data_IF_009548322969
#
_entry.id   IF_009548322969
#
_cell.length_a   1.000
_cell.length_b   1.000
_cell.length_c   1.000
_cell.angle_alpha   90.00
_cell.angle_beta   90.00
_cell.angle_gamma   90.00
#
_symmetry.space_group_name_H-M   'P 1'
#
loop_
_entity.id
_entity.type
_entity.pdbx_description
1 polymer ?
#
# COMPACT_ATOMS: atom_id res chain seq x y z
N UNK A 1 -20.07 -18.55 -9.95
CA UNK A 1 -19.31 -18.75 -11.39
C UNK A 1 -18.76 -17.47 -11.45
N UNK A 2 -17.59 -17.26 -11.91
CA UNK A 2 -16.64 -16.05 -12.36
C UNK A 2 -17.70 -15.78 -13.67
N UNK A 3 -17.84 -14.47 -14.23
CA UNK A 3 -18.26 -14.00 -15.70
C UNK A 3 -16.94 -14.37 -16.43
N UNK A 4 -17.41 -15.03 -17.46
CA UNK A 4 -16.47 -14.63 -18.80
C UNK A 4 -15.23 -13.59 -19.54
N UNK A 5 -15.97 -12.56 -18.06
CA UNK A 5 -15.17 -10.99 -18.44
C UNK A 5 -13.86 -10.93 -17.46
N UNK A 6 -14.15 -11.83 -16.08
CA UNK A 6 -13.41 -11.92 -15.29
C UNK A 6 -12.35 -13.00 -15.50
N UNK A 7 -12.53 -13.79 -16.27
CA UNK A 7 -11.62 -14.64 -16.43
C UNK A 7 -10.77 -14.08 -17.26
N UNK A 8 -11.32 -12.63 -18.24
CA UNK A 8 -9.88 -12.17 -19.02
C UNK A 8 -9.02 -11.52 -18.32
N UNK A 9 -9.23 -10.48 -17.41
CA UNK A 9 -8.29 -10.26 -16.69
C UNK A 9 -7.47 -10.53 -15.40
N UNK A 10 -7.99 -11.67 -14.98
CA UNK A 10 -6.91 -12.34 -14.11
C UNK A 10 -5.51 -13.02 -14.78
N UNK A 11 -4.30 -12.49 -14.23
CA UNK A 11 -3.28 -12.26 -14.92
C UNK A 11 -3.32 -11.93 -16.28
N UNK A 12 -3.77 -11.08 -16.22
CA UNK A 12 -3.61 -10.57 -17.69
C UNK A 12 -2.78 -9.44 -17.67
N UNK A 13 -1.96 -9.18 -16.62
CA UNK A 13 -1.06 -7.94 -16.45
C UNK A 13 0.06 -8.21 -15.55
N UNK A 14 1.16 -7.99 -15.68
CA UNK A 14 2.44 -8.12 -14.32
C UNK A 14 3.10 -6.81 -14.15
N UNK A 15 3.63 -6.67 -13.35
CA UNK A 15 4.93 -5.65 -12.78
C UNK A 15 6.05 -6.24 -13.33
N UNK A 16 6.89 -5.61 -14.20
CA UNK A 16 8.60 -6.17 -14.31
C UNK A 16 9.28 -5.64 -14.27
N UNK A 17 8.60 -4.00 -13.89
CA UNK A 17 10.19 -3.22 -13.14
C UNK A 17 9.67 -2.29 -11.75
N UNK A 18 10.34 -2.40 -10.61
CA UNK A 18 10.94 -1.27 -9.66
C UNK A 18 11.96 -0.31 -9.37
N UNK A 19 11.57 0.67 -8.61
CA UNK A 19 12.36 1.37 -9.05
C UNK A 19 11.68 2.43 -7.72
N UNK A 20 13.34 2.98 -6.94
CA UNK A 20 12.52 3.18 -5.72
C UNK A 20 13.65 4.61 -5.51
N UNK A 21 13.38 5.88 -5.05
CA UNK A 21 14.78 6.99 -4.30
C UNK A 21 15.23 5.92 -2.80
N UNK A 22 15.73 7.05 -2.52
CA UNK A 22 16.32 7.30 -0.98
C UNK A 22 15.17 8.14 -0.41
N UNK A 23 15.38 7.45 0.53
CA UNK A 23 13.73 7.65 1.87
C UNK A 23 14.88 8.82 2.30
N UNK A 24 14.40 10.46 2.37
CA UNK A 24 14.39 11.75 3.04
C UNK A 24 13.87 11.93 4.27
N UNK A 25 14.38 12.10 5.81
CA UNK A 25 13.61 13.02 6.86
C UNK A 25 12.77 14.10 5.61
N UNK A 26 11.34 14.32 5.97
CA UNK A 26 10.06 15.38 5.43
C UNK A 26 10.71 16.60 5.36
N UNK A 27 11.01 17.30 4.55
CA UNK A 27 11.25 18.78 4.26
C UNK A 27 12.76 17.83 3.88
N UNK A 28 13.63 17.49 3.87
CA UNK A 28 15.19 17.37 3.83
C UNK A 28 15.35 17.10 1.90
N UNK A 29 14.93 16.45 1.21
CA UNK A 29 15.17 15.77 0.15
C UNK A 29 15.63 17.15 -0.52
N UNK A 30 17.02 16.72 -1.40
CA UNK A 30 17.83 17.69 -2.49
C UNK A 30 16.97 17.90 -3.59
N UNK A 31 16.02 17.13 -3.90
CA UNK A 31 15.30 16.95 -5.08
C UNK A 31 13.73 17.14 -5.31
N UNK A 32 13.48 17.68 -6.04
CA UNK A 32 11.90 18.02 -6.03
C UNK A 32 11.30 17.04 -6.17
N UNK A 33 9.85 16.53 -5.76
CA UNK A 33 8.98 15.53 -6.24
C UNK A 33 9.00 15.49 -7.48
N UNK A 34 9.44 16.15 -8.67
CA UNK A 34 9.29 15.58 -10.47
C UNK A 34 10.68 15.07 -10.24
N UNK A 35 11.57 15.50 -9.61
CA UNK A 35 12.69 14.88 -10.02
C UNK A 35 12.57 13.51 -9.19
N UNK A 36 11.99 13.43 -8.37
CA UNK A 36 12.31 12.18 -6.95
C UNK A 36 11.09 10.93 -8.30
N UNK A 37 10.13 11.64 -8.87
CA UNK A 37 9.02 10.54 -9.39
C UNK A 37 10.00 10.18 -10.55
N UNK A 38 10.29 11.35 -11.40
CA UNK A 38 11.71 11.05 -13.03
C UNK A 38 12.80 10.12 -12.16
N UNK A 39 13.04 10.15 -11.13
CA UNK A 39 14.24 8.53 -10.65
C UNK A 39 13.64 7.60 -10.39
N UNK A 40 12.79 7.37 -9.97
CA UNK A 40 11.93 6.20 -9.64
C UNK A 40 11.41 5.37 -10.78
N UNK A 41 10.76 6.11 -11.69
CA UNK A 41 10.54 6.05 -13.61
C UNK A 41 11.72 5.00 -13.70
N UNK A 42 12.48 6.33 -13.95
CA UNK A 42 13.69 5.29 -14.42
C UNK A 42 14.81 4.48 -13.91
N UNK A 43 15.02 3.85 -12.67
CA UNK A 43 15.17 2.92 -11.76
C UNK A 43 13.89 1.66 -12.27
N UNK A 44 13.02 1.91 -12.11
CA UNK A 44 12.13 0.75 -12.31
C UNK A 44 11.98 0.49 -14.32
N UNK A 45 12.28 1.34 -14.93
CA UNK A 45 12.85 0.63 -16.48
C UNK A 45 14.04 0.18 -16.16
N UNK A 46 15.35 0.71 -15.87
CA UNK A 46 16.89 -0.14 -15.52
C UNK A 46 16.76 -1.48 -15.27
N UNK A 47 16.33 -1.65 -13.72
CA UNK A 47 15.26 -3.08 -13.38
C UNK A 47 14.79 -3.58 -14.36
N UNK A 48 13.68 -3.48 -15.25
CA UNK A 48 13.38 -4.12 -15.77
C UNK A 48 13.95 -4.64 -17.68
N UNK A 49 15.14 -3.21 -17.41
CA UNK A 49 16.26 -3.64 -18.90
C UNK A 49 15.90 -2.89 -19.72
N UNK A 50 14.46 -1.58 -20.00
CA UNK A 50 13.75 -1.08 -21.08
C UNK A 50 14.32 0.13 -20.78
N UNK A 51 14.22 0.86 -22.43
CA UNK A 51 14.17 2.19 -22.14
C UNK A 51 13.17 3.11 -21.55
N UNK A 52 13.21 4.40 -21.24
CA UNK A 52 12.14 4.89 -20.34
C UNK A 52 11.19 5.54 -21.37
N UNK A 53 11.78 5.72 -23.01
CA UNK A 53 10.77 5.85 -23.93
C UNK A 53 9.55 4.84 -24.17
N UNK A 54 9.79 3.79 -23.80
CA UNK A 54 9.17 2.76 -24.36
C UNK A 54 7.94 3.37 -23.53
N UNK A 55 7.80 3.76 -22.56
CA UNK A 55 6.47 4.18 -21.41
C UNK A 55 6.05 4.82 -22.00
N UNK A 56 4.54 4.13 -21.85
CA UNK A 56 3.33 5.12 -23.12
C UNK A 56 1.93 5.31 -22.14
N UNK A 57 2.45 5.10 -20.67
CA UNK A 57 1.48 4.92 -19.80
C UNK A 57 1.80 5.88 -18.49
N UNK A 58 0.60 6.26 -17.72
CA UNK A 58 1.09 6.86 -16.49
C UNK A 58 0.15 6.70 -15.21
N UNK A 59 0.41 5.82 -14.36
CA UNK A 59 -1.01 6.45 -13.61
C UNK A 59 0.22 6.61 -12.00
N UNK A 60 -1.08 7.39 -11.15
CA UNK A 60 -1.12 7.80 -9.88
C UNK A 60 -2.38 8.39 -8.53
N UNK A 61 -1.74 8.37 -7.85
CA UNK A 61 -2.94 8.90 -6.83
C UNK A 61 -2.62 9.69 -5.43
N UNK A 62 -3.58 9.92 -5.05
CA UNK A 62 -3.87 11.07 -3.53
C UNK A 62 -3.18 12.13 -3.66
N UNK A 63 -3.73 12.77 -5.12
CA UNK A 63 -3.52 14.05 -5.72
C UNK A 63 -1.76 14.35 -5.72
N UNK A 64 -1.15 13.36 -6.08
CA UNK A 64 0.14 13.81 -6.52
C UNK A 64 0.25 14.58 -7.65
N UNK A 65 0.90 15.71 -7.76
CA UNK A 65 1.11 16.56 -8.37
C UNK A 65 1.63 16.86 -9.76
N UNK A 66 2.77 15.60 -9.70
CA UNK A 66 3.28 15.50 -10.96
C UNK A 66 2.93 14.53 -12.17
N UNK A 67 1.83 15.05 -13.20
CA UNK A 67 1.24 14.49 -13.67
C UNK A 67 1.82 14.01 -14.81
N UNK A 68 1.27 13.06 -15.29
CA UNK A 68 2.17 11.88 -16.38
C UNK A 68 2.73 12.49 -17.92
N UNK A 69 1.46 13.61 -18.10
CA UNK A 69 1.88 14.52 -19.15
C UNK A 69 3.34 15.35 -18.80
N UNK A 70 4.03 15.17 -18.11
CA UNK A 70 4.56 16.51 -17.67
C UNK A 70 6.19 15.14 -16.65
N UNK A 71 6.22 14.21 -16.46
CA UNK A 71 6.81 13.08 -15.70
C UNK A 71 7.34 12.41 -17.29
N UNK A 72 6.09 12.38 -18.13
CA UNK A 72 6.90 11.56 -19.69
C UNK A 72 7.68 12.89 -20.19
N UNK A 73 7.47 13.99 -20.07
CA UNK A 73 8.22 15.02 -21.09
C UNK A 73 9.35 15.16 -20.20
N UNK A 74 9.70 14.97 -19.18
CA UNK A 74 10.86 14.71 -18.46
C UNK A 74 11.75 13.50 -18.57
N UNK A 75 11.38 12.07 -19.03
CA UNK A 75 11.74 11.04 -19.11
C UNK A 75 12.45 11.26 -20.56
N UNK A 76 11.43 11.59 -21.46
CA UNK A 76 11.84 11.77 -22.98
C UNK A 76 10.62 11.00 -23.69
N UNK A 77 9.97 10.20 -23.21
CA UNK A 77 9.15 9.36 -23.55
C UNK A 77 8.34 9.94 -25.36
N UNK A 78 8.61 8.65 -26.29
CA UNK A 78 7.87 8.82 -27.10
C UNK A 78 6.55 9.09 -27.95
N UNK A 79 5.55 8.43 -27.12
CA UNK A 79 4.46 9.23 -27.04
C UNK A 79 3.43 8.57 -25.43
N UNK A 80 2.70 9.68 -25.48
CA UNK A 80 1.93 9.09 -24.24
C UNK A 80 0.64 8.45 -24.57
N UNK A 81 0.10 7.67 -24.38
CA UNK A 81 -0.75 6.74 -25.14
C UNK A 81 -2.21 6.74 -23.86
N UNK A 82 -1.98 6.99 -22.49
CA UNK A 82 -2.60 6.69 -21.79
C UNK A 82 -2.15 7.47 -19.98
N UNK A 83 -2.49 8.28 -19.28
CA UNK A 83 -2.78 8.50 -18.15
C UNK A 83 -4.03 8.91 -17.02
N UNK A 84 -3.75 8.81 -16.13
CA UNK A 84 -4.50 8.93 -14.91
C UNK A 84 -4.42 9.21 -13.72
N UNK A 85 -5.22 9.74 -12.93
CA UNK A 85 -5.02 10.18 -11.48
C UNK A 85 -6.33 9.24 -10.72
N UNK A 86 -5.93 8.66 -9.66
CA UNK A 86 -6.85 7.94 -9.37
C UNK A 86 -7.22 9.16 -7.85
N UNK A 87 -8.88 9.11 -7.48
CA UNK A 87 -8.96 9.94 -6.48
C UNK A 87 -9.00 8.60 -5.12
N UNK A 88 -9.45 10.05 -4.00
CA UNK A 88 -8.83 9.63 -2.68
C UNK A 88 -7.79 9.85 -2.32
N UNK A 89 -7.89 10.23 -1.04
CA UNK A 89 -6.73 10.90 -0.24
C UNK A 89 -6.24 9.31 0.45
N UNK A 90 -4.51 10.04 0.92
CA UNK A 90 -3.71 9.20 1.22
C UNK A 90 -3.47 7.48 0.87
N UNK A 91 -3.47 6.78 1.14
CA UNK A 91 -2.67 5.48 0.53
C UNK A 91 -4.03 4.51 0.33
N UNK A 92 -5.41 5.04 0.06
CA UNK A 92 -6.45 4.18 -0.32
C UNK A 92 -6.34 4.37 -1.87
N UNK A 93 -6.04 4.69 -2.48
CA UNK A 93 -5.89 4.69 -3.95
C UNK A 93 -4.27 3.91 -4.30
N UNK A 94 -3.52 3.54 -3.41
CA UNK A 94 -2.49 2.88 -3.86
C UNK A 94 -2.53 1.64 -4.91
N UNK A 95 -3.21 0.52 -3.95
CA UNK A 95 -3.73 -0.57 -5.35
C UNK A 95 -4.57 -0.13 -6.25
N UNK A 96 -5.35 0.76 -6.22
CA UNK A 96 -6.06 1.50 -7.22
C UNK A 96 -5.55 1.70 -8.58
N UNK A 97 -4.33 2.21 -8.71
CA UNK A 97 -3.69 2.91 -9.51
C UNK A 97 -2.45 1.54 -10.06
N UNK A 98 -2.10 0.75 -9.51
CA UNK A 98 -1.92 -0.54 -10.22
C UNK A 98 -3.06 -1.29 -10.96
N UNK A 99 -4.26 -1.53 -10.49
CA UNK A 99 -5.51 -2.06 -10.77
C UNK A 99 -5.60 -1.34 -12.25
N UNK A 100 -5.36 0.40 -12.40
CA UNK A 100 -6.26 0.79 -13.27
C UNK A 100 -5.04 0.49 -14.09
N UNK A 101 -4.06 1.06 -14.05
CA UNK A 101 -2.91 0.13 -14.60
C UNK A 101 -2.73 -0.79 -15.56
N UNK A 102 -2.86 -1.62 -14.50
CA UNK A 102 -3.36 -3.00 -15.40
C UNK A 102 -4.79 -3.57 -16.10
N UNK A 103 -5.52 -2.67 -16.12
CA UNK A 103 -6.99 -2.65 -16.87
C UNK A 103 -6.48 -2.03 -17.81
N UNK A 104 -5.67 -0.74 -18.00
CA UNK A 104 -5.09 0.06 -19.04
C UNK A 104 -4.39 -0.97 -20.23
N UNK A 105 -3.27 -1.37 -19.60
CA UNK A 105 -2.33 -2.69 -20.43
C UNK A 105 -3.32 -4.06 -21.14
N UNK A 106 -4.47 -4.22 -19.94
CA UNK A 106 -5.21 -5.48 -20.35
C UNK A 106 -6.20 -5.46 -21.66
N UNK A 107 -6.55 -3.71 -22.03
CA UNK A 107 -7.26 -3.71 -22.79
C UNK A 107 -6.80 -3.09 -23.72
N UNK A 108 -5.67 -2.75 -23.67
CA UNK A 108 -4.63 -2.05 -25.33
C UNK A 108 -4.71 -0.67 -25.33
N UNK A 109 -4.58 -0.05 -24.00
CA UNK A 109 -5.33 1.28 -23.86
C UNK A 109 -3.38 1.97 -24.13
N UNK A 110 -2.49 1.27 -23.35
CA UNK A 110 -1.18 1.33 -23.21
C UNK A 110 0.06 -0.06 -23.43
N UNK A 111 1.02 0.04 -23.70
CA UNK A 111 1.91 -1.00 -23.79
C UNK A 111 2.43 -1.55 -22.12
N UNK A 112 3.04 -0.32 -21.64
CA UNK A 112 3.97 0.09 -20.53
C UNK A 112 3.30 0.93 -19.51
N UNK A 113 3.00 1.06 -18.28
CA UNK A 113 2.46 1.69 -17.95
C UNK A 113 3.47 1.98 -16.42
N UNK A 114 3.82 3.31 -16.48
CA UNK A 114 4.65 4.02 -15.18
C UNK A 114 3.30 4.00 -14.12
N UNK A 115 3.33 3.30 -12.57
CA UNK A 115 2.50 3.93 -11.77
C UNK A 115 3.59 4.38 -10.74
N UNK A 116 3.48 5.50 -10.16
CA UNK A 116 3.89 6.19 -9.14
C UNK A 116 3.47 6.72 -8.48
N UNK A 117 4.36 7.07 -7.20
CA UNK A 117 4.27 8.45 -6.16
C UNK A 117 5.49 8.89 -5.76
N UNK A 118 5.26 10.13 -5.92
CA UNK A 118 6.10 11.21 -5.32
C UNK A 118 6.08 12.35 -4.37
N UNK A 119 6.69 12.27 -3.05
CA UNK A 119 6.06 13.10 -1.60
C UNK A 119 7.14 14.12 -1.46
N UNK A 120 7.05 15.50 -1.30
CA UNK A 120 8.24 16.53 -0.56
C UNK A 120 7.22 17.13 0.23
N UNK A 121 7.71 17.73 1.50
CA UNK A 121 7.07 18.36 2.11
C UNK A 121 7.17 20.02 1.20
N UNK A 122 7.93 20.16 0.43
CA UNK A 122 9.04 21.49 -0.16
C UNK A 122 7.86 21.72 -1.17
N UNK A 123 6.90 20.69 -2.10
CA UNK A 123 5.87 20.80 -2.84
C UNK A 123 4.70 21.60 -2.13
N UNK A 124 4.22 19.91 -1.53
CA UNK A 124 2.95 19.61 -0.91
C UNK A 124 2.95 20.51 0.37
N UNK A 125 3.57 21.22 1.20
CA UNK A 125 3.57 21.54 2.36
C UNK A 125 2.95 21.48 3.72
N UNK A 126 2.75 21.23 4.76
CA UNK A 126 2.30 20.82 6.05
C UNK A 126 0.77 21.40 6.25
N UNK A 127 0.78 19.73 6.17
CA UNK A 127 -1.18 19.78 6.63
C UNK A 127 -1.62 19.04 5.23
N UNK A 128 -1.05 19.10 4.01
CA UNK A 128 -1.95 18.78 2.83
C UNK A 128 -3.28 17.82 3.08
N UNK A 129 -2.80 16.62 3.96
CA UNK A 129 -4.01 15.99 4.01
C UNK A 129 -5.05 16.74 4.56
N UNK A 130 -5.32 17.48 5.67
CA UNK A 130 -6.06 18.25 6.44
C UNK A 130 -6.55 19.45 5.18
N UNK A 131 -6.05 19.77 4.33
CA UNK A 131 -6.81 20.97 3.40
C UNK A 131 -7.33 20.02 2.37
N UNK A 132 -7.35 18.81 2.18
CA UNK A 132 -7.96 18.20 1.29
C UNK A 132 -9.11 17.05 1.43
N UNK A 133 -9.12 16.72 3.18
CA UNK A 133 -9.60 15.14 3.07
C UNK A 133 -10.49 15.80 4.61
N UNK A 134 -10.17 16.62 5.10
CA UNK A 134 -11.12 16.92 6.21
C UNK A 134 -12.18 17.98 6.10
N UNK A 135 -13.31 17.28 6.29
CA UNK A 135 -14.82 18.40 6.25
C UNK A 135 -14.78 19.24 7.38
N UNK A 136 -16.06 20.55 6.77
CA UNK A 136 -16.59 20.72 7.87
C UNK A 136 -16.71 20.68 9.75
N UNK A 137 -17.08 19.21 9.49
CA UNK A 137 -17.88 18.26 10.64
C UNK A 137 -16.74 17.77 11.58
N UNK A 138 -15.43 17.75 10.84
CA UNK A 138 -13.90 17.63 11.69
C UNK A 138 -13.32 18.23 12.46
N UNK A 139 -13.27 19.49 11.49
CA UNK A 139 -13.03 21.11 11.80
C UNK A 139 -13.70 21.71 12.83
N UNK A 140 -14.87 21.39 13.10
CA UNK A 140 -15.76 22.07 13.81
C UNK A 140 -15.61 21.80 15.29
N UNK A 141 -15.12 19.96 15.53
CA UNK A 141 -14.98 19.37 16.28
C UNK A 141 -13.49 19.06 17.17
N UNK A 142 -12.69 19.94 16.24
CA UNK A 142 -11.38 20.00 17.04
C UNK A 142 -10.42 18.65 16.16
N UNK A 143 -10.92 18.24 15.36
CA UNK A 143 -10.35 16.79 14.19
C UNK A 143 -9.35 17.36 13.49
N UNK A 144 -8.71 17.75 13.68
CA UNK A 144 -7.45 18.14 12.58
C UNK A 144 -6.17 17.12 12.08
N UNK A 145 -6.06 15.99 12.31
CA UNK A 145 -5.61 14.89 11.97
C UNK A 145 -5.95 13.74 12.27
N UNK A 146 -5.15 12.99 11.05
CA UNK A 146 -5.79 11.84 10.39
C UNK A 146 -5.56 10.54 11.72
N UNK A 147 -4.53 10.91 12.82
CA UNK A 147 -4.29 10.43 13.95
C UNK A 147 -5.70 10.47 14.55
N UNK A 148 -5.97 11.74 14.96
CA UNK A 148 -7.55 11.60 15.64
C UNK A 148 -8.25 11.00 15.32
N UNK A 149 -8.70 10.79 13.82
CA UNK A 149 -9.85 9.89 13.49
C UNK A 149 -9.27 8.60 13.56
N UNK A 150 -8.40 8.03 13.27
CA UNK A 150 -7.97 6.97 13.20
C UNK A 150 -8.27 6.55 14.46
N UNK A 151 -8.08 7.06 15.77
CA UNK A 151 -7.53 6.41 17.37
C UNK A 151 -9.40 6.65 17.77
N UNK A 152 -10.65 7.65 16.99
CA UNK A 152 -11.51 7.35 17.11
C UNK A 152 -12.17 5.97 16.99
N UNK A 153 -11.96 5.29 15.71
CA UNK A 153 -12.35 4.07 15.19
C UNK A 153 -11.63 2.94 15.66
N UNK A 154 -10.00 3.22 15.87
CA UNK A 154 -9.47 1.99 17.16
C UNK A 154 -9.75 2.07 18.12
N UNK A 155 -10.50 2.85 19.23
CA UNK A 155 -10.74 2.96 20.46
C UNK A 155 -12.27 2.05 20.79
N UNK A 156 -13.30 2.58 19.64
CA UNK A 156 -14.49 1.60 19.45
C UNK A 156 -13.74 0.31 19.34
N UNK A 157 -13.06 -0.55 18.32
CA UNK A 157 -13.01 -1.65 17.82
C UNK A 157 -11.95 -2.26 19.41
N UNK A 158 -11.21 -1.47 20.18
CA UNK A 158 -10.98 -1.74 21.48
C UNK A 158 -11.93 -2.54 22.62
N UNK A 159 -12.72 -1.18 22.37
CA UNK A 159 -14.60 -1.61 23.67
C UNK A 159 -14.95 -2.05 22.97
N UNK A 160 -15.78 -2.63 21.74
CA UNK A 160 -17.08 -2.41 21.00
C UNK A 160 -16.33 -4.02 21.03
N UNK A 161 -15.76 -3.91 20.06
CA UNK A 161 -14.85 -5.61 19.57
C UNK A 161 -14.15 -6.41 19.97
N UNK A 162 -13.59 -6.20 21.15
CA UNK A 162 -13.12 -6.57 22.34
C UNK A 162 -11.28 -6.73 22.07
N UNK A 163 -10.77 -6.32 20.80
CA UNK A 163 -9.90 -6.38 19.70
C UNK A 163 -8.55 -6.40 20.92
N UNK A 164 -7.27 -6.93 21.47
CA UNK A 164 -6.75 -7.14 22.45
C UNK A 164 -5.95 -5.67 21.84
N UNK A 165 -5.00 -4.44 22.42
CA UNK A 165 -4.13 -3.72 22.59
C UNK A 165 -2.62 -4.10 21.75
N UNK A 166 -2.71 -5.84 22.48
CA UNK A 166 -1.26 -6.40 22.00
C UNK A 166 -0.93 -6.59 20.42
N UNK A 167 -2.65 -6.72 19.94
CA UNK A 167 -2.55 -6.58 17.94
C UNK A 167 -1.82 -5.68 17.48
N UNK A 168 -2.01 -4.24 18.00
CA UNK A 168 -1.26 -3.28 17.31
C UNK A 168 -0.15 -2.76 17.69
N UNK A 169 0.50 -3.68 18.80
CA UNK A 169 1.97 -3.99 19.14
C UNK A 169 2.40 -4.45 18.63
N UNK A 170 2.10 -5.57 18.34
CA UNK A 170 2.39 -6.50 16.78
C UNK A 170 2.77 -6.02 15.77
N UNK A 171 2.18 -5.54 14.95
CA UNK A 171 2.25 -4.68 13.97
C UNK A 171 3.37 -3.81 13.84
N UNK A 172 3.74 -2.67 14.65
CA UNK A 172 4.84 -2.05 15.18
C UNK A 172 5.96 -2.35 15.58
N UNK A 173 5.91 -3.82 16.23
CA UNK A 173 6.91 -4.81 16.14
C UNK A 173 7.05 -5.19 15.23
N UNK A 174 6.55 -6.18 14.31
CA UNK A 174 6.99 -7.06 12.90
C UNK A 174 7.50 -5.84 12.26
N UNK A 175 6.99 -4.73 12.07
CA UNK A 175 8.11 -3.81 10.66
C UNK A 175 8.63 -3.02 11.33
N UNK A 176 9.01 -2.94 12.41
CA UNK A 176 10.07 -2.12 13.28
C UNK A 176 11.59 -4.04 13.43
N UNK A 177 10.90 -5.09 12.87
CA UNK A 177 11.96 -6.25 12.85
C UNK A 177 12.20 -6.29 11.30
N UNK A 178 11.53 -6.36 10.89
CA UNK A 178 12.29 -6.00 9.36
C UNK A 178 12.73 -5.00 8.96
N UNK A 179 12.36 -4.21 9.80
CA UNK A 179 13.23 -2.75 9.05
C UNK A 179 14.88 -3.05 9.57
N UNK A 180 15.15 -3.97 10.24
CA UNK A 180 16.97 -4.12 10.97
C UNK A 180 17.39 -4.91 9.59
N UNK A 181 16.56 -5.06 8.65
CA UNK A 181 17.59 -6.09 7.28
C UNK A 181 17.05 -5.21 6.46
N UNK A 182 16.54 -4.35 6.41
CA UNK A 182 16.12 -3.32 5.51
C UNK A 182 17.24 -1.77 5.44
N UNK A 183 18.45 -2.02 4.90
CA UNK A 183 19.17 -1.12 5.03
C UNK A 183 18.85 0.80 4.35
N UNK A 184 17.51 0.95 3.90
CA UNK A 184 17.02 2.01 3.35
C UNK A 184 16.12 2.42 4.33
N UNK A 185 15.43 1.30 4.57
CA UNK A 185 14.62 1.80 6.13
C UNK A 185 14.90 2.78 7.00
N UNK A 186 14.36 3.99 7.37
CA UNK A 186 14.64 4.97 8.51
C UNK A 186 15.01 4.75 9.68
N UNK A 187 14.08 3.36 10.03
CA UNK A 187 14.68 2.82 11.52
C UNK A 187 15.71 1.53 11.59
N UNK A 188 16.20 1.40 9.84
CA UNK A 188 17.64 0.71 10.38
C UNK A 188 18.43 0.97 11.14
N UNK A 189 19.19 0.14 11.88
CA UNK A 189 19.43 -0.06 13.21
C UNK A 189 19.14 0.80 14.20
N UNK A 190 17.75 1.01 14.70
CA UNK A 190 17.07 1.44 15.49
C UNK A 190 15.84 -0.13 15.92
N UNK A 191 16.33 -1.30 16.65
CA UNK A 191 15.62 -1.79 16.90
C UNK A 191 14.01 -1.31 18.36
N UNK A 192 12.98 -1.78 18.05
CA UNK A 192 12.02 -1.32 18.64
C UNK A 192 11.51 -2.45 19.58
N UNK A 193 11.41 -2.12 21.32
CA UNK A 193 11.49 -3.64 21.95
C UNK A 193 9.95 -3.35 22.73
N UNK A 194 9.12 -4.27 23.11
CA UNK A 194 7.89 -4.03 23.89
C UNK A 194 7.57 -2.94 24.84
N UNK A 195 8.78 -2.81 25.36
CA UNK A 195 8.92 -1.81 26.85
C UNK A 195 9.00 -0.51 26.25
N UNK A 196 9.73 -0.41 25.25
CA UNK A 196 9.48 1.16 24.88
C UNK A 196 8.55 1.54 23.59
N UNK A 197 8.16 0.60 23.07
CA UNK A 197 6.71 1.03 22.32
C UNK A 197 5.32 0.85 23.68
N UNK A 198 5.23 0.54 24.74
CA UNK A 198 4.42 0.64 25.95
C UNK A 198 4.72 1.96 26.84
N UNK A 199 6.06 2.45 26.56
CA UNK A 199 6.15 3.97 27.25
C UNK A 199 6.50 4.72 26.53
N UNK A 200 6.00 4.59 25.33
CA UNK A 200 6.12 6.01 24.20
C UNK A 200 5.15 6.73 24.39
N UNK A 201 5.18 8.17 24.33
CA UNK A 201 4.24 8.90 24.11
C UNK A 201 2.73 8.67 23.53
N UNK A 202 2.03 9.13 24.55
CA UNK A 202 0.40 9.26 23.66
C UNK A 202 0.54 10.25 22.53
N UNK A 203 -0.29 9.94 20.70
CA UNK A 203 -0.23 10.90 20.08
C UNK A 203 -2.02 11.02 20.10
N UNK A 204 -2.61 10.59 20.03
CA UNK A 204 -4.21 10.39 20.58
C UNK A 204 -4.24 9.06 20.56
N UNK A 205 -5.08 9.27 22.19
CA UNK A 205 -4.95 7.96 22.62
C UNK A 205 -6.20 7.26 21.77
N UNK A 206 -6.64 6.05 21.64
CA UNK A 206 -5.32 5.05 21.74
C UNK A 206 -3.87 4.52 21.10
N UNK A 207 -3.63 5.43 20.36
CA UNK A 207 -2.35 5.26 19.75
C UNK A 207 -1.16 6.38 20.29
N UNK A 208 -0.12 5.48 20.36
CA UNK A 208 1.22 5.78 20.70
C UNK A 208 1.95 6.33 19.53
N UNK A 209 3.30 6.81 20.06
CA UNK A 209 3.82 7.07 19.30
C UNK A 209 4.65 6.15 17.87
N UNK A 210 4.54 4.71 18.25
CA UNK A 210 4.94 3.70 17.26
C UNK A 210 4.24 2.82 16.41
N UNK A 211 2.74 3.69 16.92
CA UNK A 211 1.82 3.47 15.66
C UNK A 211 1.19 4.04 15.30
N UNK A 212 1.96 5.32 14.61
CA UNK A 212 2.10 6.09 13.70
C UNK A 212 3.04 6.27 12.92
N UNK A 213 2.97 6.37 11.53
CA UNK A 213 3.64 6.34 10.83
C UNK A 213 4.86 7.51 10.74
N UNK A 214 5.63 7.80 9.96
CA UNK A 214 6.68 9.05 9.73
C UNK A 214 6.98 9.30 8.71
N UNK A 215 6.45 10.55 8.05
CA UNK A 215 6.10 11.29 6.82
C UNK A 215 7.51 11.37 6.13
N UNK A 216 7.90 11.30 5.02
CA UNK A 216 9.02 11.36 4.56
C UNK A 216 8.94 11.46 3.04
N UNK A 217 10.26 12.25 2.60
CA UNK A 217 10.43 12.65 0.75
C UNK A 217 10.93 11.56 0.06
N UNK A 218 10.48 11.32 -0.60
CA UNK A 218 10.57 10.48 -1.40
C UNK A 218 9.82 9.76 -2.86
N UNK A 219 10.20 9.14 -3.22
CA UNK A 219 9.31 8.19 -4.71
C UNK A 219 9.32 6.75 -4.66
N UNK A 220 8.69 6.24 -5.47
CA UNK A 220 8.90 4.68 -5.83
C UNK A 220 7.86 4.95 -7.40
N UNK A 221 8.17 3.69 -8.50
CA UNK A 221 7.84 3.32 -9.34
C UNK A 221 7.74 1.91 -9.41
N UNK A 222 6.69 1.14 -10.01
CA UNK A 222 6.33 0.30 -10.50
C UNK A 222 6.16 0.54 -12.02
N UNK A 223 6.58 -0.79 -13.24
CA UNK A 223 6.00 -0.96 -14.52
C UNK A 223 5.50 -1.86 -14.54
N UNK A 224 3.56 -2.00 -15.35
CA UNK A 224 3.00 -2.67 -15.54
C UNK A 224 2.72 -2.71 -16.96
N UNK A 225 2.89 -3.99 -17.44
CA UNK A 225 2.77 -4.27 -18.86
C UNK A 225 1.50 -5.82 -18.67
N UNK A 226 1.11 -6.06 -20.01
CA UNK A 226 0.82 -6.86 -20.33
C UNK A 226 1.05 -8.58 -20.31
N UNK A 227 0.54 -9.37 -19.86
CA UNK A 227 1.23 -10.10 -19.34
C UNK A 227 2.01 -11.69 -20.35
N UNK A 228 1.35 -11.15 -21.79
CA UNK A 228 1.64 -11.88 -22.68
C UNK A 228 3.30 -11.35 -23.64
N UNK A 229 3.51 -10.03 -23.02
CA UNK A 229 4.72 -9.65 -23.31
C UNK A 229 6.47 -9.31 -21.89
N UNK A 230 5.74 -10.29 -21.12
CA UNK A 230 6.50 -10.29 -19.84
C UNK A 230 7.80 -10.42 -20.46
N UNK A 231 8.21 -11.85 -21.53
CA UNK A 231 9.37 -12.16 -21.61
C UNK A 231 10.52 -10.96 -22.39
N UNK A 232 9.92 -9.82 -22.63
CA UNK A 232 10.36 -8.48 -23.42
C UNK A 232 11.56 -8.22 -22.37
N UNK A 233 10.96 -8.03 -20.91
CA UNK A 233 11.72 -7.82 -19.91
C UNK A 233 12.63 -8.51 -18.87
N UNK A 234 13.96 -7.86 -18.00
CA UNK A 234 14.46 -8.46 -17.33
C UNK A 234 13.59 -9.10 -16.00
N UNK A 235 13.70 -10.30 -15.43
CA UNK A 235 14.01 -10.74 -14.39
C UNK A 235 12.51 -11.73 -14.01
N UNK A 236 12.34 -12.14 -13.10
CA UNK A 236 10.79 -12.68 -12.95
C UNK A 236 9.80 -11.62 -13.01
N UNK A 237 8.60 -11.75 -13.72
CA UNK A 237 7.23 -10.45 -13.31
C UNK A 237 6.58 -11.46 -12.32
N UNK A 238 6.04 -10.42 -11.98
CA UNK A 238 4.77 -10.36 -10.40
C UNK A 238 3.40 -10.34 -11.39
N UNK A 239 2.71 -11.62 -11.76
CA UNK A 239 1.40 -11.74 -12.43
C UNK A 239 0.30 -10.26 -11.72
N UNK A 240 -0.52 -9.64 -11.96
CA UNK A 240 -1.70 -9.19 -11.39
C UNK A 240 -2.86 -9.99 -11.33
N UNK A 241 -3.30 -10.74 -10.32
CA UNK A 241 -4.63 -11.57 -10.37
C UNK A 241 -5.67 -10.67 -10.50
N UNK A 242 -5.88 -9.67 -9.88
CA UNK A 242 -6.88 -8.76 -9.75
C UNK A 242 -6.31 -8.02 -8.54
N UNK A 243 -7.74 -7.19 -8.57
CA UNK A 243 -8.06 -6.19 -7.14
C UNK A 243 -9.23 -5.46 -7.35
N UNK A 244 -9.59 -4.55 -6.35
CA UNK A 244 -10.53 -4.17 -5.93
C UNK A 244 -10.69 -2.68 -5.45
N UNK A 245 -11.43 -1.89 -5.96
CA UNK A 245 -11.54 -0.64 -5.32
C UNK A 245 -13.42 0.17 -5.06
N UNK A 246 -12.96 0.49 -3.96
CA UNK A 246 -14.64 1.34 -3.77
C UNK A 246 -14.69 1.82 -2.26
N UNK A 247 -15.98 2.31 -1.75
CA UNK A 247 -16.90 2.24 -0.36
C UNK A 247 -17.72 1.47 -0.30
N UNK A 248 -18.04 1.05 1.23
CA UNK A 248 -18.96 0.71 1.52
C UNK A 248 -20.54 0.90 1.34
N UNK A 249 -21.68 0.37 1.59
CA UNK A 249 -23.06 1.56 2.12
C UNK A 249 -22.82 2.18 3.44
N UNK A 250 -23.20 3.39 3.38
CA UNK A 250 -23.15 4.52 4.28
C UNK A 250 -21.73 4.75 4.70
N UNK A 251 -20.55 4.58 3.75
CA UNK A 251 -19.33 4.77 4.11
C UNK A 251 -18.42 6.20 3.56
N UNK A 252 -18.94 7.17 3.93
CA UNK A 252 -18.70 8.45 3.55
C UNK A 252 -17.39 9.46 4.47
N UNK A 253 -16.98 10.32 4.14
CA UNK A 253 -15.94 11.50 4.28
C UNK A 253 -16.39 12.10 5.67
N UNK A 254 -17.53 12.02 5.92
CA UNK A 254 -18.54 13.02 6.47
C UNK A 254 -19.07 13.27 7.50
N UNK A 255 -19.57 11.80 8.26
CA UNK A 255 -20.58 11.55 9.60
C UNK A 255 -20.25 11.09 10.44
N UNK A 256 -18.87 10.26 10.37
CA UNK A 256 -18.34 9.20 11.43
C UNK A 256 -19.70 8.75 12.46
N UNK A 257 -20.30 7.57 11.27
CA UNK A 257 -22.16 7.36 12.17
C UNK A 257 -22.08 6.34 11.24
N UNK A 258 -20.96 5.70 10.45
CA UNK A 258 -21.32 4.46 9.89
C UNK A 258 -21.70 3.20 10.49
N UNK A 259 -22.58 2.08 10.12
CA UNK A 259 -22.64 1.11 11.07
C UNK A 259 -22.23 0.12 11.07
N UNK A 260 -20.93 0.28 10.37
CA UNK A 260 -19.77 -0.39 10.19
C UNK A 260 -18.17 -0.05 10.57
N UNK A 261 -18.25 0.65 11.94
CA UNK A 261 -17.78 1.80 12.12
C UNK A 261 -16.11 1.22 12.53
N UNK A 262 -16.01 0.02 12.80
CA UNK A 262 -14.54 -0.33 13.08
C UNK A 262 -13.91 -1.27 12.27
N UNK A 263 -14.85 -1.32 11.30
CA UNK A 263 -13.88 -1.41 9.83
C UNK A 263 -13.44 -0.77 9.56
N UNK A 264 -12.06 -1.70 8.49
CA UNK A 264 -11.56 -0.64 8.14
C UNK A 264 -11.97 -0.10 6.84
N UNK A 265 -12.91 -0.29 6.16
CA UNK A 265 -13.88 -0.02 4.77
C UNK A 265 -14.08 -1.14 3.92
N UNK A 266 -13.13 -2.39 4.26
CA UNK A 266 -13.07 -3.31 3.29
C UNK A 266 -14.55 -4.06 3.53
N UNK A 267 -15.67 -3.82 3.66
CA UNK A 267 -16.92 -4.15 3.47
C UNK A 267 -16.65 -5.84 2.42
N UNK A 268 -17.50 -6.88 3.29
CA UNK A 268 -17.23 -8.13 2.70
C UNK A 268 -17.82 -8.26 1.67
N UNK A 269 -18.99 -7.93 0.52
CA UNK A 269 -18.58 -8.30 -0.54
C UNK A 269 -17.69 -7.67 -1.61
N UNK A 270 -16.80 -6.79 -1.12
CA UNK A 270 -15.90 -6.33 -1.76
C UNK A 270 -14.47 -7.48 -1.34
N UNK A 271 -14.40 -7.68 -0.24
CA UNK A 271 -13.34 -8.74 -0.09
C UNK A 271 -13.62 -10.01 -1.04
N UNK A 272 -14.95 -10.60 -0.88
CA UNK A 272 -15.27 -11.51 -1.42
C UNK A 272 -15.26 -11.52 -3.38
N UNK A 273 -15.68 -10.25 -4.07
CA UNK A 273 -15.14 -9.69 -4.87
C UNK A 273 -13.84 -9.98 -5.51
N UNK A 274 -12.91 -9.54 -4.56
CA UNK A 274 -11.68 -9.74 -4.39
C UNK A 274 -10.95 -11.38 -4.66
N UNK A 275 -11.39 -12.16 -3.91
CA UNK A 275 -11.29 -13.31 -3.57
C UNK A 275 -11.82 -14.15 -4.90
N UNK A 276 -12.90 -14.01 -5.87
CA UNK A 276 -13.09 -14.60 -6.68
C UNK A 276 -12.97 -14.23 -7.60
N UNK A 277 -12.43 -13.17 -7.80
CA UNK A 277 -11.74 -12.56 -9.07
C UNK A 277 -10.22 -13.19 -9.45
N UNK A 278 -9.50 -13.10 -8.06
CA UNK A 278 -8.68 -13.61 -8.21
C UNK A 278 -8.31 -15.17 -8.22
N UNK A 279 -9.66 -16.02 -7.92
CA UNK A 279 -9.41 -17.39 -7.80
C UNK A 279 -8.54 -17.46 -6.64
N UNK A 280 -8.23 -17.10 -5.37
CA UNK A 280 -7.45 -17.53 -4.08
C UNK A 280 -8.59 -17.13 -3.41
N UNK A 281 -8.24 -17.24 -1.90
CA UNK A 281 -8.60 -17.40 -1.08
C UNK A 281 -7.77 -16.65 0.30
N UNK A 282 -8.18 -15.87 1.59
CA UNK A 282 -7.23 -15.51 2.79
C UNK A 282 -6.35 -16.86 3.18
N UNK A 283 -6.29 -17.92 2.79
CA UNK A 283 -5.70 -19.22 3.44
C UNK A 283 -4.65 -19.64 2.20
N UNK A 284 -4.76 -18.32 0.88
CA UNK A 284 -3.62 -19.09 0.04
C UNK A 284 -2.88 -17.64 0.03
N UNK A 285 -2.53 -16.71 1.01
CA UNK A 285 -1.79 -15.43 1.15
C UNK A 285 -0.38 -15.98 1.66
N UNK A 286 0.38 -16.33 1.26
CA UNK A 286 1.94 -15.97 1.07
C UNK A 286 2.59 -14.93 2.22
N UNK A 287 1.89 -13.61 2.27
CA UNK A 287 2.66 -12.56 2.41
C UNK A 287 1.57 -11.45 2.50
N UNK A 288 1.57 -10.55 3.05
CA UNK A 288 1.32 -9.43 3.08
C UNK A 288 1.91 -8.16 3.23
N UNK A 289 1.40 -7.31 2.41
CA UNK A 289 1.68 -5.72 2.39
C UNK A 289 1.07 -4.97 2.48
N UNK A 290 0.45 -4.24 3.45
CA UNK A 290 -0.59 -3.54 4.25
C UNK A 290 -0.33 -2.07 4.72
N UNK A 291 -1.17 -1.02 3.96
CA UNK A 291 -1.04 0.53 4.39
C UNK A 291 -1.51 0.56 5.56
N UNK A 292 -0.03 0.94 6.45
CA UNK A 292 -0.17 1.05 8.43
C UNK A 292 0.36 2.34 8.47
N UNK A 293 -0.47 3.70 7.96
CA UNK A 293 -0.40 4.91 8.61
C UNK A 293 -0.69 4.94 10.34
N UNK A 294 -1.30 3.84 10.80
CA UNK A 294 -1.85 3.34 11.53
C UNK A 294 -2.27 2.09 12.06
N UNK A 295 -1.57 1.38 13.27
CA UNK A 295 -1.83 0.30 13.38
C UNK A 295 -3.35 -0.40 13.75
N UNK A 296 -3.85 0.43 14.36
CA UNK A 296 -5.26 0.01 14.44
C UNK A 296 -6.33 -0.09 13.27
N UNK A 297 -5.91 1.01 12.05
CA UNK A 297 -6.60 0.31 11.31
C UNK A 297 -6.07 -0.84 10.22
N UNK A 298 -4.79 -1.16 10.15
CA UNK A 298 -4.26 -1.90 10.03
C UNK A 298 -4.68 -3.08 10.54
N UNK A 299 -4.65 -2.99 11.81
CA UNK A 299 -5.55 -4.63 12.29
C UNK A 299 -6.98 -4.73 11.95
N UNK A 300 -7.78 -3.26 11.93
CA UNK A 300 -9.12 -3.75 11.12
C UNK A 300 -9.12 -4.85 9.90
N UNK A 301 -7.93 -4.10 8.89
CA UNK A 301 -8.23 -4.98 7.33
C UNK A 301 -7.83 -6.02 7.35
N UNK A 302 -6.75 -6.60 8.46
CA UNK A 302 -6.71 -7.91 8.67
C UNK A 302 -8.14 -8.78 8.58
N UNK A 303 -9.06 -8.04 10.01
CA UNK A 303 -9.74 -9.13 10.29
C UNK A 303 -11.01 -8.80 8.53
N UNK A 304 -10.85 -7.47 8.15
CA UNK A 304 -12.29 -7.19 7.14
C UNK A 304 -12.01 -8.11 6.08
N UNK A 305 -10.68 -8.82 5.70
CA UNK A 305 -10.27 -9.94 4.96
C UNK A 305 -10.07 -11.02 4.80
N UNK A 306 -10.27 -11.57 6.53
CA UNK A 306 -10.24 -12.64 7.01
C UNK A 306 -9.37 -13.19 7.05
N UNK A 307 -7.76 -12.42 7.01
CA UNK A 307 -6.60 -12.89 7.69
C UNK A 307 -7.00 -13.11 8.83
N UNK A 308 -6.95 -12.73 9.46
CA UNK A 308 -7.58 -12.60 11.05
C UNK A 308 -8.81 -12.45 11.75
N UNK A 309 -9.15 -13.69 12.70
CA UNK A 309 -10.40 -13.79 13.65
C UNK A 309 -10.50 -11.81 14.29
N UNK A 310 -11.63 -11.91 14.22
CA UNK A 310 -12.18 -10.63 14.98
C UNK A 310 -11.88 -10.67 16.66
N UNK A 311 -12.27 -9.59 16.94
CA UNK A 311 -12.70 -8.95 18.49
C UNK A 311 -10.99 -9.95 19.17
N UNK A 312 -11.67 -10.72 20.55
CA UNK A 312 -10.53 -10.93 21.87
C UNK A 312 -9.79 -12.34 21.14
N UNK A 313 -10.00 -13.23 19.66
CA UNK A 313 -9.66 -14.01 19.26
C UNK A 313 -8.17 -13.84 18.20
N UNK A 314 -8.74 -12.29 17.89
CA UNK A 314 -7.40 -11.42 16.87
C UNK A 314 -6.00 -11.77 17.03
N UNK A 315 -5.42 -11.62 18.73
CA UNK A 315 -3.83 -11.77 18.78
C UNK A 315 -3.90 -12.66 18.91
N UNK A 316 -4.32 -14.75 18.47
CA UNK A 316 -3.84 -15.27 17.66
C UNK A 316 -2.89 -15.41 16.62
N UNK A 317 -3.67 -14.69 15.70
CA UNK A 317 -2.89 -14.07 14.59
C UNK A 317 -2.20 -13.12 14.61
N UNK A 318 -2.63 -11.98 15.65
CA UNK A 318 -2.48 -10.61 15.48
C UNK A 318 -1.18 -10.83 16.29
N UNK A 319 -0.12 -11.34 16.60
CA UNK A 319 1.17 -11.20 16.80
C UNK A 319 2.53 -11.39 16.09
N UNK A 320 3.84 -11.01 16.95
CA UNK A 320 4.84 -10.42 16.91
C UNK A 320 5.23 -12.57 15.96
N UNK A 321 5.41 -13.64 16.50
CA UNK A 321 5.82 -14.61 16.08
C UNK A 321 5.45 -15.52 14.69
N UNK A 322 4.48 -14.51 14.40
CA UNK A 322 3.54 -14.72 13.35
C UNK A 322 3.40 -14.10 11.99
N UNK A 323 3.94 -12.93 12.48
CA UNK A 323 3.33 -11.52 11.46
C UNK A 323 5.42 -11.42 11.09
N UNK A 324 6.09 -12.01 11.31
CA UNK A 324 8.03 -11.85 11.16
C UNK A 324 7.81 -13.02 10.07
N UNK A 325 8.79 -12.89 9.60
CA UNK A 325 9.51 -13.62 8.12
C UNK A 325 9.60 -15.01 8.69
N UNK A 326 10.31 -15.08 9.87
CA UNK A 326 11.46 -16.02 10.64
C UNK A 326 10.24 -16.87 11.56
N UNK A 327 9.72 -17.67 10.65
CA UNK A 327 8.73 -19.10 11.21
C UNK A 327 7.13 -18.31 11.19
N UNK A 328 6.82 -17.30 10.99
CA UNK A 328 5.35 -16.61 11.11
C UNK A 328 4.89 -17.30 9.53
N UNK A 329 3.25 -17.57 10.14
CA UNK A 329 2.46 -17.87 8.88
C UNK A 329 1.23 -17.04 7.80
N UNK A 330 1.88 -15.71 8.59
CA UNK A 330 1.23 -14.75 7.72
C UNK A 330 2.50 -13.66 8.36
N UNK A 331 3.48 -13.17 7.30
CA UNK A 331 4.38 -12.04 7.30
C UNK A 331 3.67 -10.88 6.49
N UNK A 332 3.74 -9.88 7.77
CA UNK A 332 3.43 -8.75 6.97
C UNK A 332 4.50 -7.43 6.90
N UNK A 333 4.41 -6.88 6.31
CA UNK A 333 5.59 -5.63 5.74
C UNK A 333 6.81 -5.96 6.17
N UNK A 334 7.21 -6.89 5.02
CA UNK A 334 8.40 -6.99 5.25
C UNK A 334 9.99 -6.40 4.56
N UNK A 335 9.28 -4.91 4.01
CA UNK A 335 10.25 -4.10 4.16
C UNK A 335 10.73 -3.33 5.47
N UNK A 336 9.32 -3.38 6.30
CA UNK A 336 9.12 -2.78 7.24
C UNK A 336 8.28 -1.71 7.47
N UNK A 337 7.62 -1.81 6.33
CA UNK A 337 6.32 -0.91 6.16
C UNK A 337 6.64 1.10 5.97
N UNK A 338 5.04 1.15 6.34
CA UNK A 338 5.20 2.89 6.54
C UNK A 338 5.40 3.49 8.01
N UNK A 339 5.20 2.00 8.98
CA UNK A 339 6.21 2.60 10.23
C UNK A 339 7.42 2.58 10.37
N UNK A 340 8.15 1.92 9.82
CA UNK A 340 9.66 1.13 9.83
C UNK A 340 11.05 1.92 8.90
N UNK A 341 9.99 1.54 8.13
CA UNK A 341 10.84 1.81 6.43
C UNK A 341 10.49 2.96 6.40
N UNK A 342 9.56 3.55 5.91
CA UNK A 342 8.93 4.95 5.63
C UNK A 342 7.83 5.13 4.83
N UNK A 343 7.14 6.05 4.80
CA UNK A 343 5.60 6.25 4.51
C UNK A 343 5.46 7.51 3.41
N UNK A 344 5.69 7.21 2.02
CA UNK A 344 5.74 7.74 1.06
C UNK A 344 4.64 6.94 0.12
N UNK A 345 2.86 7.64 0.76
CA UNK A 345 1.64 7.16 0.71
C UNK A 345 1.66 5.48 0.29
N UNK A 346 2.44 4.80 0.85
CA UNK A 346 2.24 3.51 0.24
C UNK A 346 2.88 2.75 -1.09
N UNK A 347 3.44 3.40 -1.85
CA UNK A 347 4.24 3.20 -2.97
C UNK A 347 5.19 2.16 -2.90
N UNK A 348 5.87 2.16 -1.75
CA UNK A 348 7.05 1.57 -0.91
C UNK A 348 6.40 -0.14 -0.59
N UNK A 349 4.83 -0.54 -0.40
CA UNK A 349 4.35 -1.74 -0.28
C UNK A 349 4.66 -2.34 -1.66
N UNK A 350 3.80 -1.35 -2.44
CA UNK A 350 3.80 -2.08 -3.73
C UNK A 350 4.97 -2.80 -4.24
N UNK A 351 6.30 -2.05 -4.24
CA UNK A 351 7.45 -2.56 -4.54
C UNK A 351 7.99 -4.10 -3.75
N UNK A 352 8.04 -3.61 -2.25
CA UNK A 352 7.72 -4.90 -1.69
C UNK A 352 6.95 -6.04 -1.79
N UNK A 353 5.42 -5.63 -1.97
CA UNK A 353 4.60 -6.61 -2.66
C UNK A 353 5.39 -7.23 -4.01
N UNK A 354 5.45 -6.78 -4.92
CA UNK A 354 6.40 -7.47 -5.81
C UNK A 354 7.61 -8.15 -5.39
N UNK A 355 8.50 -7.37 -4.93
CA UNK A 355 9.91 -8.32 -4.37
C UNK A 355 9.41 -9.65 -3.66
N UNK A 356 8.57 -9.99 -2.93
CA UNK A 356 8.72 -11.29 -2.49
C UNK A 356 8.31 -12.10 -3.81
N UNK A 357 7.41 -11.72 -4.29
CA UNK A 357 7.11 -12.56 -5.52
C UNK A 357 8.22 -12.57 -6.99
N UNK A 358 8.78 -11.44 -7.08
CA UNK A 358 9.70 -11.27 -7.99
C UNK A 358 11.52 -12.07 -7.98
N UNK A 359 11.38 -11.79 -6.18
CA UNK A 359 12.67 -11.47 -5.69
C UNK A 359 13.43 -10.27 -5.00
N UNK A 360 14.35 -10.46 -4.19
CA UNK A 360 14.68 -8.76 -4.06
C UNK A 360 14.12 -8.47 -2.68
N UNK A 361 13.56 -8.70 -2.29
CA UNK A 361 12.78 -8.39 -0.84
C UNK A 361 13.84 -8.61 0.23
N UNK A 362 14.42 -7.67 0.79
CA UNK A 362 15.28 -7.51 2.27
C UNK A 362 14.54 -8.90 3.41
N UNK A 363 13.41 -8.93 3.37
CA UNK A 363 13.14 -10.19 4.16
C UNK A 363 12.26 -11.34 3.44
N UNK A 364 12.80 -11.96 2.47
CA UNK A 364 12.08 -12.92 2.04
C UNK A 364 11.35 -13.73 2.45
N UNK A 365 10.06 -14.08 1.81
CA UNK A 365 9.45 -15.75 2.67
C UNK A 365 9.25 -15.81 1.63
N UNK A 366 10.06 -17.64 2.04
CA UNK A 366 10.52 -18.78 1.35
C UNK A 366 9.27 -19.42 0.59
N UNK A 367 9.57 -19.54 -1.17
CA UNK A 367 8.53 -20.07 -1.97
C UNK A 367 7.03 -18.95 -2.30
N UNK A 368 7.17 -17.48 -1.55
CA UNK A 368 6.16 -17.09 -1.95
C UNK A 368 5.43 -16.95 -3.06
N UNK A 369 4.22 -17.60 -3.49
CA UNK A 369 3.42 -17.23 -4.61
C UNK A 369 2.42 -15.99 -4.47
N UNK A 370 1.62 -16.04 -4.07
CA UNK A 370 0.80 -15.23 -3.61
C UNK A 370 1.19 -13.62 -2.44
N UNK A 371 0.94 -12.67 -3.24
CA UNK A 371 1.83 -11.54 -2.30
C UNK A 371 0.34 -10.60 -2.29
N UNK A 372 -0.42 -10.17 -0.96
CA UNK A 372 -1.38 -9.15 -0.67
C UNK A 372 -0.82 -7.76 -0.80
N UNK A 373 -1.32 -6.86 -1.62
CA UNK A 373 -0.92 -5.23 -0.84
C UNK A 373 -2.68 -5.08 -0.54
N UNK A 374 -2.84 -4.46 0.38
CA UNK A 374 -4.28 -3.70 0.96
C UNK A 374 -3.60 -2.21 1.23
N UNK A 375 -4.47 -1.48 0.27
CA UNK A 375 -4.22 0.08 0.36
C UNK A 375 -5.05 0.59 1.00
N UNK A 376 -4.29 1.97 1.72
CA UNK A 376 -5.56 2.83 2.78
C UNK A 376 -6.48 2.78 4.02
N UNK A 377 -6.41 1.56 4.46
CA UNK A 377 -7.55 0.85 5.92
C UNK A 377 -7.76 2.55 5.87
N UNK A 378 -9.49 2.49 6.85
CA UNK A 378 -9.77 4.14 6.76
C UNK A 378 -10.18 5.08 6.14
N UNK A 379 -9.52 4.86 4.75
CA UNK A 379 -9.51 6.06 3.79
C UNK A 379 -10.94 6.07 3.82
N UNK A 380 -11.34 6.97 2.70
CA UNK A 380 -12.63 7.19 1.74
C UNK A 380 -13.18 6.12 0.84
N UNK A 381 -11.70 5.90 0.14
CA UNK A 381 -11.72 4.65 -1.04
C UNK A 381 -10.72 3.57 -0.11
N UNK A 382 -10.85 3.01 -0.27
CA UNK A 382 -10.10 1.44 -0.15
C UNK A 382 -9.99 0.77 -1.30
N UNK A 383 -8.37 0.21 -1.45
CA UNK A 383 -8.16 -1.04 -2.37
C UNK A 383 -7.44 -2.11 -2.42
N UNK A 384 -7.38 -2.77 -2.93
CA UNK A 384 -6.50 -4.11 -2.55
C UNK A 384 -5.79 -4.57 -3.78
N UNK A 385 -4.90 -5.43 -4.15
CA UNK A 385 -4.25 -6.08 -5.44
C UNK A 385 -3.48 -7.40 -4.81
N UNK A 386 -3.73 -7.96 -5.78
CA UNK A 386 -3.40 -9.70 -5.14
C UNK A 386 -2.06 -10.06 -6.37
N UNK A 387 -1.03 -9.93 -5.67
CA UNK A 387 0.10 -10.31 -7.33
C UNK A 387 0.67 -11.38 -6.61
N UNK A 388 0.73 -12.87 -8.23
CA UNK A 388 1.07 -14.01 -7.98
C UNK A 388 2.15 -14.22 -9.12
N UNK A 389 3.14 -15.18 -8.62
CA UNK A 389 4.35 -15.93 -9.08
C UNK A 389 3.96 -16.60 -10.58
N UNK A 390 2.45 -16.64 -11.12
CA UNK A 390 2.21 -17.16 -12.36
C UNK A 390 1.49 -16.76 -13.03
N UNK A 391 0.46 -16.57 -13.81
CA UNK A 391 -0.24 -16.30 -14.53
C UNK A 391 -1.38 -17.10 -14.22
N UNK A 392 -2.41 -16.92 -13.52
CA UNK A 392 -3.56 -17.99 -13.29
C UNK A 392 -4.04 -19.26 -14.26
N UNK A 393 -3.91 -20.46 -13.76
CA UNK A 393 -4.54 -21.14 -14.91
C UNK A 393 -5.88 -21.36 -15.30
#
# INVERSE_FOLDING_TARGET
>A
MASDRERRFRGAAAVVGVGETELYRRGTSPYSAMQLAAMAVLRACEDADVSSTAVDGFASYAHDSNEGLRVGANLGVDEIRWSTLVFGGGGGGVAAAVNAAAAAVATGQADCVAVYRAITQADDGRGSYVTHHLGPLYTAHGLFTAAQICALRTQRMLELDGVPAEAMEAVALAGYHHAQRNPRAVSYGQPLTRRTYGDARWVSSPLRLFDCSRENDGAAAVLVVPAEHVDRYRGRPAYILGGVQGSGPDWSESLENEAAYTSAGFHRAMVDRLWDACGVGPDDVDVVQLYENFTGPAVASMIDFGLCEPGPAAVRTMNVDNLVVDGGRLPLNTSGGNLAEGFVHGINLVVEAVRQIRGGSPNPVAEADVSLLIGGPAAPLVSATVFASAPAT
#
